data_IF_167336898542
#
_entry.id   IF_167336898542
#
_cell.length_a   1.000
_cell.length_b   1.000
_cell.length_c   1.000
_cell.angle_alpha   90.00
_cell.angle_beta   90.00
_cell.angle_gamma   90.00
#
_symmetry.space_group_name_H-M   'P 1'
#
loop_
_entity.id
_entity.type
_entity.pdbx_description
1 polymer ?
#
# COMPACT_ATOMS: atom_id res chain seq x y z
N UNK A 1 16.32 -21.90 -19.14
CA UNK A 1 17.25 -21.00 -20.12
C UNK A 1 16.42 -20.83 -21.52
N UNK A 2 16.40 -21.59 -22.91
CA UNK A 2 15.85 -21.11 -23.69
C UNK A 2 14.46 -21.22 -23.97
N UNK A 3 13.87 -21.57 -23.62
CA UNK A 3 12.10 -21.57 -22.93
C UNK A 3 12.00 -20.18 -22.17
N UNK A 4 12.42 -20.03 -21.07
CA UNK A 4 12.44 -18.36 -20.48
C UNK A 4 12.63 -17.64 -21.29
N UNK A 5 13.63 -17.15 -21.66
CA UNK A 5 14.20 -16.36 -22.67
C UNK A 5 12.87 -16.35 -23.64
N UNK A 6 12.36 -17.10 -23.62
CA UNK A 6 11.32 -16.89 -25.26
C UNK A 6 10.74 -16.50 -25.07
N UNK A 7 9.89 -16.66 -23.43
CA UNK A 7 8.56 -16.48 -22.96
C UNK A 7 8.90 -14.92 -22.40
N UNK A 8 10.18 -14.58 -21.56
CA UNK A 8 10.07 -13.49 -21.32
C UNK A 8 10.30 -12.19 -22.69
N UNK A 9 10.77 -12.81 -23.80
CA UNK A 9 11.35 -12.18 -24.44
C UNK A 9 9.76 -11.98 -25.62
N UNK A 10 8.76 -13.08 -25.64
CA UNK A 10 7.63 -12.88 -26.15
C UNK A 10 6.25 -12.29 -25.45
N UNK A 11 6.60 -12.09 -24.10
CA UNK A 11 5.99 -11.02 -23.33
C UNK A 11 6.26 -9.76 -23.74
N UNK A 12 7.33 -9.52 -23.48
CA UNK A 12 7.71 -8.00 -23.83
C UNK A 12 7.50 -7.60 -24.86
N UNK A 13 7.72 -8.54 -25.86
CA UNK A 13 7.43 -8.15 -27.46
C UNK A 13 5.61 -7.75 -27.52
N UNK A 14 4.92 -8.76 -27.34
CA UNK A 14 3.32 -8.49 -27.15
C UNK A 14 3.06 -6.90 -26.43
N UNK A 15 3.28 -6.94 -24.89
CA UNK A 15 3.55 -5.83 -24.37
C UNK A 15 3.99 -3.90 -24.91
N UNK A 16 4.93 -3.93 -25.90
CA UNK A 16 5.20 -3.28 -26.75
C UNK A 16 4.08 -3.08 -27.84
N UNK A 17 3.87 -4.74 -28.62
CA UNK A 17 2.90 -4.46 -30.14
C UNK A 17 1.65 -3.96 -29.37
N UNK A 18 1.17 -4.43 -28.04
CA UNK A 18 -0.50 -3.52 -27.52
C UNK A 18 -0.35 -2.27 -27.31
N UNK A 19 1.10 -1.63 -26.87
CA UNK A 19 0.82 -0.28 -25.86
C UNK A 19 1.25 0.05 -27.67
N UNK A 20 1.47 0.07 -28.72
CA UNK A 20 1.83 0.89 -29.92
C UNK A 20 0.64 0.95 -30.45
N UNK A 21 -0.08 -0.55 -30.82
CA UNK A 21 -1.40 -0.66 -31.29
C UNK A 21 -2.15 0.58 -30.43
N UNK A 22 -2.29 0.56 -29.03
CA UNK A 22 -3.60 1.02 -28.26
C UNK A 22 -2.81 2.62 -28.48
N UNK A 23 -1.73 3.08 -28.65
CA UNK A 23 -1.29 4.32 -29.13
C UNK A 23 -1.97 5.00 -31.03
N UNK A 24 -1.30 4.03 -31.50
CA UNK A 24 -1.92 4.53 -32.95
C UNK A 24 -3.57 4.10 -33.01
N UNK A 25 -4.30 3.14 -32.47
CA UNK A 25 -5.37 3.76 -32.22
C UNK A 25 -6.51 4.24 -31.98
N UNK A 26 -5.85 5.30 -31.11
CA UNK A 26 -6.02 6.38 -30.32
C UNK A 26 -6.41 6.24 -29.18
N UNK A 27 -6.42 5.03 -28.51
CA UNK A 27 -6.52 4.37 -27.17
C UNK A 27 -6.60 5.36 -26.21
N UNK A 28 -5.39 6.24 -26.53
CA UNK A 28 -4.44 7.38 -25.14
C UNK A 28 -5.56 8.80 -25.17
N UNK A 29 -6.65 8.50 -26.44
CA UNK A 29 -7.63 10.01 -26.95
C UNK A 29 -6.87 10.90 -28.48
N UNK A 30 -6.69 12.02 -27.87
CA UNK A 30 -6.13 13.50 -28.44
C UNK A 30 -5.52 13.56 -27.82
N UNK A 31 -3.48 13.38 -28.37
CA UNK A 31 -2.29 14.03 -27.83
C UNK A 31 -3.13 15.82 -27.99
N UNK A 32 -3.29 16.50 -26.88
CA UNK A 32 -3.18 17.93 -26.72
C UNK A 32 -2.13 18.33 -26.83
N UNK A 33 -1.40 19.73 -27.18
CA UNK A 33 -0.73 20.45 -26.86
C UNK A 33 -0.43 21.16 -25.62
N UNK A 34 -1.55 21.38 -25.32
CA UNK A 34 -2.01 22.36 -23.89
C UNK A 34 -2.15 21.48 -22.78
N UNK A 35 -2.57 22.32 -21.68
CA UNK A 35 -3.35 21.62 -20.28
C UNK A 35 -4.56 21.06 -20.77
N UNK A 36 -4.68 19.95 -20.28
CA UNK A 36 -6.36 19.31 -20.63
C UNK A 36 -7.21 19.80 -19.32
N UNK A 37 -8.38 20.14 -20.15
CA UNK A 37 -8.90 20.85 -19.02
C UNK A 37 -9.36 20.40 -17.59
N UNK A 38 -9.38 19.11 -17.95
CA UNK A 38 -9.69 18.08 -16.09
C UNK A 38 -8.33 18.55 -15.53
N UNK A 39 -7.07 18.55 -15.85
CA UNK A 39 -5.65 18.73 -14.82
C UNK A 39 -6.09 20.23 -14.62
N UNK A 40 -6.54 21.38 -15.65
CA UNK A 40 -6.44 22.80 -14.83
C UNK A 40 -7.51 22.42 -13.85
N UNK A 41 -8.54 21.68 -13.91
CA UNK A 41 -9.51 21.58 -12.80
C UNK A 41 -8.55 21.27 -11.48
N UNK A 42 -7.67 19.95 -11.82
CA UNK A 42 -6.99 19.26 -10.59
C UNK A 42 -6.11 20.48 -9.91
N UNK A 43 -4.97 21.15 -10.49
CA UNK A 43 -4.22 21.52 -10.43
C UNK A 43 -4.75 23.59 -10.10
N UNK A 44 -6.02 24.06 -9.92
CA UNK A 44 -7.10 25.15 -9.86
C UNK A 44 -7.59 24.92 -8.60
N UNK A 45 -7.52 23.53 -7.89
CA UNK A 45 -8.32 22.96 -7.17
C UNK A 45 -7.60 22.05 -5.69
N UNK A 46 -6.59 21.71 -5.94
CA UNK A 46 -5.87 20.84 -4.67
C UNK A 46 -5.05 21.89 -4.16
N UNK A 47 -5.00 22.82 -3.81
CA UNK A 47 -4.69 23.98 -3.21
C UNK A 47 -4.89 25.24 -3.30
N UNK A 48 -5.91 24.94 -2.76
CA UNK A 48 -6.80 26.55 -3.42
C UNK A 48 -8.05 27.22 -1.92
N UNK A 49 -7.79 28.14 -1.19
CA UNK A 49 -8.56 27.99 0.00
C UNK A 49 -9.62 29.20 -0.28
N UNK A 50 -9.46 29.92 -1.69
CA UNK A 50 -10.49 30.47 -1.78
C UNK A 50 -11.71 29.90 -2.22
N UNK A 51 -11.16 28.51 -3.02
CA UNK A 51 -12.13 27.53 -3.55
C UNK A 51 -12.65 26.86 -2.69
N UNK A 52 -12.87 27.12 -1.29
CA UNK A 52 -13.59 26.20 -0.36
C UNK A 52 -14.49 25.08 -0.51
N UNK A 53 -15.09 24.91 -1.51
CA UNK A 53 -16.06 23.69 -1.41
C UNK A 53 -15.37 22.94 -2.31
N UNK A 54 -14.78 23.41 -3.36
CA UNK A 54 -13.84 22.39 -4.57
C UNK A 54 -12.33 21.80 -4.01
N UNK A 55 -11.91 22.45 -2.88
CA UNK A 55 -10.71 22.15 -2.68
C UNK A 55 -10.36 21.35 -2.17
N UNK A 56 -9.30 20.33 -1.96
CA UNK A 56 -8.73 19.23 -1.27
C UNK A 56 -7.63 19.81 0.04
N UNK A 57 -6.99 20.76 -0.10
CA UNK A 57 -6.42 21.41 0.86
C UNK A 57 -4.83 20.73 0.80
N UNK A 58 -4.38 20.16 0.12
CA UNK A 58 -3.48 19.22 -0.05
C UNK A 58 -2.47 20.38 -1.05
N UNK A 59 -0.91 20.50 -0.88
CA UNK A 59 0.16 20.51 -1.33
C UNK A 59 0.43 19.76 -2.49
N UNK A 60 0.01 18.41 -1.98
CA UNK A 60 0.85 17.13 -2.89
C UNK A 60 -0.67 16.78 -4.19
N UNK A 61 -0.36 17.01 -5.45
CA UNK A 61 -1.27 17.19 -6.38
C UNK A 61 -1.76 15.40 -6.69
N UNK A 62 -0.65 14.38 -6.46
CA UNK A 62 -1.49 13.35 -6.71
C UNK A 62 -2.05 12.76 -5.98
N UNK A 63 -1.77 12.49 -4.57
CA UNK A 63 -2.48 12.49 -3.32
C UNK A 63 -4.11 13.44 -3.02
N UNK A 64 -3.80 14.34 -3.69
CA UNK A 64 -5.27 14.69 -3.85
C UNK A 64 -5.87 14.01 -4.89
N UNK A 65 -5.20 14.19 -6.18
CA UNK A 65 -5.81 13.12 -6.90
C UNK A 65 -6.42 11.58 -6.59
N UNK A 66 -5.66 10.65 -6.28
CA UNK A 66 -5.62 9.23 -5.79
C UNK A 66 -6.78 9.47 -4.56
N UNK A 67 -6.67 10.10 -3.73
CA UNK A 67 -8.18 9.85 -2.08
C UNK A 67 -8.94 10.90 -2.23
N UNK A 68 -8.53 12.55 -2.75
CA UNK A 68 -9.95 13.26 -2.87
C UNK A 68 -10.92 13.24 -4.23
N UNK A 69 -9.90 13.74 -5.06
CA UNK A 69 -10.28 13.78 -6.34
C UNK A 69 -11.20 12.13 -6.97
N UNK A 70 -10.33 11.24 -6.94
CA UNK A 70 -10.79 9.69 -7.59
C UNK A 70 -10.45 8.87 -6.30
N UNK A 71 -10.93 8.94 -4.84
CA UNK A 71 -11.17 8.14 -4.25
C UNK A 71 -11.38 6.75 -3.86
N UNK A 72 -12.34 6.42 -5.00
CA UNK A 72 -12.91 5.33 -5.46
C UNK A 72 -11.84 4.50 -5.87
N UNK A 73 -11.25 5.10 -7.22
CA UNK A 73 -10.19 4.00 -7.63
C UNK A 73 -8.77 3.61 -6.40
N UNK A 74 -8.53 3.86 -5.93
CA UNK A 74 -7.13 4.14 -4.84
C UNK A 74 -8.12 2.59 -4.11
N UNK A 75 -9.23 3.38 -3.49
CA UNK A 75 -10.25 2.59 -2.49
C UNK A 75 -10.12 0.80 -2.84
N UNK A 76 -10.68 0.91 -4.62
CA UNK A 76 -10.37 -0.44 -4.87
C UNK A 76 -9.54 -1.29 -5.76
N UNK A 77 -7.90 0.05 -5.73
CA UNK A 77 -6.51 -1.15 -5.66
C UNK A 77 -6.72 -1.67 -4.21
N UNK A 78 -6.38 -0.70 -3.17
CA UNK A 78 -5.99 -1.32 -2.40
C UNK A 78 -6.85 -2.58 -1.56
N UNK A 79 -8.14 -2.46 -1.74
CA UNK A 79 -9.87 -3.57 -2.16
C UNK A 79 -8.66 -5.21 -2.21
N UNK A 80 -7.91 -4.89 -3.90
CA UNK A 80 -7.65 -5.58 -4.97
C UNK A 80 -6.10 -6.43 -4.33
N UNK A 81 -5.42 -5.85 -3.79
CA UNK A 81 -4.46 -5.62 -3.09
C UNK A 81 -4.90 -6.87 -1.40
N UNK A 82 -5.86 -6.19 -1.29
CA UNK A 82 -6.03 -6.73 -0.03
C UNK A 82 -6.84 -8.64 -0.48
N UNK A 83 -7.02 -8.84 -1.16
CA UNK A 83 -8.15 -9.80 -1.72
C UNK A 83 -7.14 -10.63 -2.31
N UNK A 84 -5.78 -10.11 -3.05
CA UNK A 84 -4.59 -10.97 -3.37
C UNK A 84 -3.57 -11.79 -2.30
N UNK A 85 -3.38 -10.74 -0.81
CA UNK A 85 -2.88 -11.21 0.11
C UNK A 85 -3.82 -12.11 0.82
N UNK A 86 -5.20 -12.11 0.85
CA UNK A 86 -6.27 -13.17 1.37
C UNK A 86 -5.84 -14.41 0.78
N UNK A 87 -5.78 -14.52 -0.62
CA UNK A 87 -5.32 -15.91 -1.60
C UNK A 87 -4.40 -16.31 -1.77
N UNK A 88 -3.16 -15.79 -0.94
CA UNK A 88 -1.71 -15.86 -0.34
C UNK A 88 -2.03 -16.63 0.78
N UNK A 89 -2.67 -15.92 1.87
CA UNK A 89 -2.66 -16.80 3.13
C UNK A 89 -3.89 -17.92 3.23
N UNK A 90 -4.57 -17.93 2.01
CA UNK A 90 -6.05 -19.52 1.94
C UNK A 90 -4.91 -20.14 1.27
N UNK A 91 -4.01 -19.79 0.63
CA UNK A 91 -2.62 -21.19 -0.62
C UNK A 91 -2.35 -21.72 0.50
N UNK A 92 -1.77 -20.77 1.69
CA UNK A 92 -0.81 -21.29 2.90
C UNK A 92 -1.81 -21.28 3.80
N UNK A 93 -2.64 -21.80 4.43
CA UNK A 93 -2.97 -22.12 5.59
C UNK A 93 -3.03 -23.23 6.19
N UNK A 94 -2.70 -24.15 5.94
CA UNK A 94 -2.44 -25.76 6.30
C UNK A 94 -0.99 -26.14 6.35
N UNK A 95 0.14 -25.17 6.20
CA UNK A 95 1.33 -24.73 6.03
C UNK A 95 1.94 -24.65 7.41
N UNK A 96 2.83 -25.37 7.75
CA UNK A 96 3.09 -25.24 9.53
C UNK A 96 4.30 -24.26 9.22
N UNK A 97 3.91 -23.05 9.83
CA UNK A 97 5.16 -22.30 10.04
C UNK A 97 6.60 -23.28 10.82
N UNK A 98 6.15 -23.66 11.43
CA UNK A 98 7.40 -24.53 12.53
C UNK A 98 8.27 -25.51 11.12
N UNK A 99 7.79 -26.22 10.53
CA UNK A 99 8.54 -27.09 9.82
C UNK A 99 9.88 -26.53 8.99
N UNK A 100 10.99 -27.09 9.37
CA UNK A 100 11.94 -26.50 8.46
C UNK A 100 13.20 -26.40 9.34
N UNK A 101 13.05 -26.22 10.93
CA UNK A 101 13.93 -25.42 11.82
C UNK A 101 14.82 -26.72 12.42
N UNK A 102 15.74 -27.24 11.11
CA UNK A 102 16.54 -27.67 11.28
C UNK A 102 17.81 -26.64 12.07
N UNK A 103 18.36 -26.39 13.46
CA UNK A 103 18.94 -25.63 13.91
C UNK A 103 20.06 -25.03 13.27
N UNK A 104 20.46 -24.26 12.74
CA UNK A 104 21.65 -23.88 11.99
C UNK A 104 21.84 -22.76 10.41
N UNK A 105 20.72 -22.35 10.39
CA UNK A 105 20.48 -21.04 9.20
C UNK A 105 21.49 -19.96 9.55
N UNK A 106 22.75 -19.94 8.58
CA UNK A 106 23.54 -19.09 8.46
C UNK A 106 23.18 -17.98 7.84
N UNK A 107 22.80 -16.90 8.31
CA UNK A 107 22.45 -16.02 7.94
C UNK A 107 23.75 -14.94 6.86
N UNK A 108 23.53 -13.69 6.14
CA UNK A 108 24.64 -13.77 5.18
C UNK A 108 25.46 -13.28 6.22
N UNK A 109 27.05 -12.47 5.58
CA UNK A 109 28.06 -12.21 6.57
C UNK A 109 28.15 -11.88 7.56
N UNK A 110 29.04 -11.42 8.41
CA UNK A 110 29.16 -10.28 9.87
C UNK A 110 28.93 -9.25 9.37
N UNK A 111 29.65 -8.92 7.99
CA UNK A 111 29.63 -7.21 7.63
C UNK A 111 28.04 -6.82 7.28
N UNK A 112 27.79 -7.63 6.44
CA UNK A 112 26.07 -7.24 5.53
C UNK A 112 25.63 -7.13 7.36
N UNK A 113 25.32 -8.52 7.59
CA UNK A 113 24.29 -8.09 9.46
C UNK A 113 24.85 -7.18 9.90
N UNK A 114 26.14 -6.37 10.58
CA UNK A 114 26.27 -5.08 10.96
C UNK A 114 25.51 -3.66 9.75
N UNK A 115 26.09 -3.71 8.81
CA UNK A 115 25.45 -2.67 8.28
C UNK A 115 24.01 -2.90 8.07
N UNK A 116 23.13 -3.57 7.79
CA UNK A 116 21.66 -4.11 8.00
C UNK A 116 21.68 -3.44 9.16
N UNK A 117 22.22 -3.57 10.11
CA UNK A 117 21.17 -3.09 11.75
C UNK A 117 21.25 -1.51 11.67
N UNK A 118 22.15 -1.24 10.81
CA UNK A 118 22.81 0.82 10.60
C UNK A 118 21.25 0.82 9.97
N UNK A 119 21.05 0.03 8.59
CA UNK A 119 20.29 0.67 8.01
C UNK A 119 18.89 0.31 7.97
N UNK A 120 18.50 -0.66 9.00
CA UNK A 120 16.76 -0.97 9.02
C UNK A 120 16.32 0.61 10.17
N UNK A 121 16.81 1.47 10.76
CA UNK A 121 16.20 2.81 11.19
C UNK A 121 16.23 3.79 10.74
N UNK A 122 17.08 3.62 9.76
CA UNK A 122 16.92 4.75 8.81
C UNK A 122 15.96 4.44 7.53
N UNK A 123 15.64 3.04 7.53
CA UNK A 123 14.63 3.16 6.49
C UNK A 123 13.66 3.10 7.14
N UNK A 124 13.13 2.88 8.13
CA UNK A 124 11.73 3.18 9.32
C UNK A 124 11.77 4.34 9.39
N UNK A 125 12.72 5.43 9.52
CA UNK A 125 12.58 6.56 9.32
C UNK A 125 11.89 7.41 8.34
N UNK A 126 12.47 6.87 7.05
CA UNK A 126 12.38 7.84 6.17
C UNK A 126 10.82 6.95 5.68
N UNK A 127 10.36 6.08 5.70
CA UNK A 127 9.07 5.23 5.48
C UNK A 127 7.98 5.64 6.41
N UNK A 128 8.17 6.02 7.66
CA UNK A 128 7.16 6.90 8.41
C UNK A 128 7.31 8.11 7.97
N UNK A 129 8.02 9.18 7.26
CA UNK A 129 8.41 10.55 7.05
C UNK A 129 7.45 10.40 5.99
N UNK A 130 7.75 9.40 4.61
CA UNK A 130 6.70 9.67 3.73
C UNK A 130 5.52 9.10 3.67
N UNK A 131 4.75 8.78 4.84
CA UNK A 131 3.56 8.32 4.92
C UNK A 131 2.94 9.60 6.11
N UNK A 132 3.54 10.06 6.77
CA UNK A 132 3.36 11.38 7.31
C UNK A 132 3.32 12.48 6.65
N UNK A 133 4.13 12.84 5.48
CA UNK A 133 3.79 13.59 4.82
C UNK A 133 3.43 13.66 3.46
N UNK A 134 2.62 12.58 2.96
CA UNK A 134 2.50 12.41 1.58
C UNK A 134 1.58 13.10 1.13
N UNK A 135 0.90 14.44 1.92
CA UNK A 135 -0.08 15.06 1.67
C UNK A 135 0.66 16.26 1.26
N UNK A 136 1.56 16.83 1.72
CA UNK A 136 2.60 17.51 2.05
C UNK A 136 3.60 17.76 0.58
N UNK A 137 4.22 16.28 0.70
CA UNK A 137 5.37 16.20 -0.11
C UNK A 137 5.09 14.84 -1.37
N UNK A 138 5.78 14.82 -2.31
CA UNK A 138 5.75 13.49 -3.26
C UNK A 138 5.87 12.26 -2.49
N UNK A 139 4.89 11.04 -2.47
CA UNK A 139 4.88 10.06 -1.29
C UNK A 139 3.15 9.46 -1.59
N UNK A 140 3.37 8.79 -0.30
CA UNK A 140 1.91 8.37 -0.23
C UNK A 140 2.35 7.12 0.92
N UNK A 141 0.66 6.93 1.18
CA UNK A 141 0.35 5.77 2.55
C UNK A 141 1.06 4.10 1.53
N UNK A 142 0.64 3.87 0.02
CA UNK A 142 1.27 2.61 -0.19
C UNK A 142 3.17 2.79 -0.30
N UNK A 143 3.40 3.62 -1.43
CA UNK A 143 4.76 4.28 -1.36
C UNK A 143 5.80 4.11 -0.18
N UNK A 144 5.02 4.64 1.23
CA UNK A 144 5.38 4.38 2.25
C UNK A 144 5.73 2.95 2.98
N UNK A 145 4.74 2.04 2.53
CA UNK A 145 4.32 0.55 2.91
C UNK A 145 5.08 -0.20 2.14
N UNK A 146 5.27 0.51 1.02
CA UNK A 146 6.02 -0.75 0.34
C UNK A 146 7.90 -0.30 1.06
N UNK A 147 7.60 0.90 1.48
CA UNK A 147 9.50 1.15 1.66
C UNK A 147 9.58 0.18 3.01
N UNK A 148 8.55 0.53 3.99
CA UNK A 148 8.45 -0.32 5.05
C UNK A 148 8.94 -1.61 5.18
N UNK A 149 7.97 -2.30 4.40
CA UNK A 149 8.16 -4.03 3.95
C UNK A 149 9.40 -4.41 3.44
N UNK A 150 10.03 -3.86 3.05
CA UNK A 150 11.75 -3.73 2.66
C UNK A 150 12.69 -4.59 4.42
N UNK A 151 11.96 -3.85 5.43
CA UNK A 151 12.37 -3.82 6.60
C UNK A 151 12.27 -5.40 6.61
N UNK A 152 11.07 -6.34 7.09
CA UNK A 152 11.27 -7.31 7.27
C UNK A 152 12.06 -8.21 6.02
N UNK A 153 11.60 -8.21 5.01
CA UNK A 153 11.98 -8.66 3.55
C UNK A 153 13.80 -8.61 4.01
N UNK A 154 14.77 -7.81 4.35
CA UNK A 154 15.74 -7.64 4.50
C UNK A 154 16.40 -8.47 5.57
N UNK A 155 15.63 -8.37 6.36
CA UNK A 155 15.46 -9.40 8.09
C UNK A 155 15.79 -10.68 7.60
N UNK A 156 15.07 -11.15 7.07
CA UNK A 156 14.58 -12.63 6.66
C UNK A 156 15.87 -13.10 5.71
N UNK A 157 16.31 -12.31 4.76
CA UNK A 157 17.40 -12.31 3.84
C UNK A 157 18.92 -12.59 4.75
N UNK A 158 18.88 -11.59 5.18
CA UNK A 158 20.39 -11.31 6.69
C UNK A 158 20.51 -12.02 7.23
N UNK A 159 19.01 -12.01 8.10
CA UNK A 159 19.19 -13.20 9.63
C UNK A 159 18.59 -14.21 9.46
N UNK A 160 17.81 -14.86 8.33
CA UNK A 160 16.76 -16.03 8.37
C UNK A 160 15.71 -15.89 8.71
N UNK A 161 14.53 -16.14 7.92
CA UNK A 161 13.18 -16.17 8.41
C UNK A 161 13.00 -16.49 9.91
N UNK A 162 13.99 -17.51 10.73
CA UNK A 162 13.74 -17.51 11.89
C UNK A 162 14.22 -16.61 13.14
N UNK A 163 14.77 -15.67 12.76
CA UNK A 163 14.90 -14.54 13.12
C UNK A 163 14.15 -13.95 13.54
N UNK A 164 13.42 -13.74 12.57
CA UNK A 164 12.06 -13.06 12.72
C UNK A 164 10.99 -13.86 13.70
N UNK A 165 10.76 -14.68 13.26
CA UNK A 165 10.06 -15.78 13.90
C UNK A 165 10.82 -15.43 15.92
N UNK A 166 11.72 -15.44 16.02
CA UNK A 166 12.28 -15.29 17.00
C UNK A 166 12.19 -13.48 17.84
N UNK A 167 12.02 -12.85 16.81
CA UNK A 167 11.43 -11.21 17.38
C UNK A 167 9.59 -11.46 17.68
N UNK A 168 9.35 -12.58 17.43
CA UNK A 168 7.76 -12.37 17.78
C UNK A 168 6.72 -11.85 16.78
N UNK A 169 7.16 -11.59 15.60
CA UNK A 169 6.93 -10.89 14.41
C UNK A 169 5.94 -11.92 13.90
N UNK A 170 4.74 -12.38 14.69
CA UNK A 170 4.37 -13.29 13.88
C UNK A 170 3.36 -13.25 12.79
N UNK A 171 2.98 -14.07 11.84
CA UNK A 171 1.10 -13.83 10.96
C UNK A 171 0.44 -13.29 11.63
N UNK A 172 -0.51 -13.53 12.47
CA UNK A 172 -1.31 -12.99 13.69
C UNK A 172 -0.55 -12.04 13.95
N UNK A 173 -0.22 -11.26 14.26
CA UNK A 173 0.38 -9.55 14.65
C UNK A 173 0.12 -9.26 13.56
N UNK A 174 1.02 -9.46 12.13
CA UNK A 174 0.81 -8.67 10.76
C UNK A 174 -0.60 -8.53 10.31
N UNK A 175 -0.92 -9.54 10.20
CA UNK A 175 -2.64 -9.94 10.30
C UNK A 175 -3.76 -9.25 11.16
N UNK A 176 -3.11 -8.66 11.70
CA UNK A 176 -4.13 -7.74 13.38
C UNK A 176 -3.48 -5.93 12.76
N UNK A 177 -2.26 -5.98 12.93
CA UNK A 177 -2.01 -4.75 12.25
C UNK A 177 -2.69 -4.22 10.67
N UNK A 178 -2.73 -5.33 9.54
CA UNK A 178 -2.84 -4.99 8.25
C UNK A 178 -4.71 -4.54 8.47
N UNK A 179 -5.40 -5.44 9.00
CA UNK A 179 -6.55 -5.50 9.68
C UNK A 179 -7.20 -3.93 10.18
N UNK A 180 -6.11 -3.58 11.06
CA UNK A 180 -6.36 -2.29 11.73
C UNK A 180 -6.45 -1.24 10.76
N UNK A 181 -5.24 -0.85 9.70
CA UNK A 181 -5.04 0.02 8.80
C UNK A 181 -6.21 -0.33 7.65
N UNK A 182 -6.67 -1.44 7.46
CA UNK A 182 -8.22 -1.45 6.22
C UNK A 182 -9.59 -1.24 7.36
N UNK A 183 -9.78 -1.46 8.49
CA UNK A 183 -10.62 -1.10 9.43
C UNK A 183 -10.21 0.66 9.35
N UNK A 184 -9.25 1.23 9.44
CA UNK A 184 -8.88 2.79 9.41
C UNK A 184 -9.31 3.49 8.02
N UNK A 185 -8.97 2.76 7.04
CA UNK A 185 -9.63 3.43 5.73
C UNK A 185 -10.91 3.14 6.26
N UNK A 186 -11.97 2.17 6.00
CA UNK A 186 -13.03 1.95 6.28
C UNK A 186 -13.75 3.28 6.80
N UNK A 187 -13.24 3.72 7.98
CA UNK A 187 -13.43 4.63 8.90
C UNK A 187 -13.60 5.53 8.63
N UNK A 188 -12.70 6.19 8.16
CA UNK A 188 -12.16 7.38 7.07
C UNK A 188 -13.37 7.66 6.19
N UNK A 189 -13.53 6.45 5.10
CA UNK A 189 -14.51 6.70 4.54
C UNK A 189 -15.77 7.06 4.98
N UNK A 190 -16.42 6.50 5.67
CA UNK A 190 -17.97 6.31 6.43
C UNK A 190 -17.58 7.47 7.52
N UNK A 191 -16.50 8.09 7.92
CA UNK A 191 -16.84 9.40 8.99
C UNK A 191 -17.53 10.56 8.75
N UNK A 192 -17.42 11.00 7.41
CA UNK A 192 -18.22 11.76 6.96
C UNK A 192 -19.67 11.52 7.14
N UNK A 193 -20.02 10.70 6.77
CA UNK A 193 -21.46 10.13 6.86
C UNK A 193 -22.23 9.65 7.86
N UNK A 194 -21.01 9.34 9.45
CA UNK A 194 -21.73 8.88 10.68
C UNK A 194 -21.84 10.75 11.17
N UNK A 195 -20.81 11.26 10.84
CA UNK A 195 -20.77 12.57 11.77
C UNK A 195 -22.24 13.41 10.58
N UNK A 196 -22.45 13.19 9.63
CA UNK A 196 -23.83 13.94 8.99
C UNK A 196 -25.19 13.28 9.69
N UNK A 197 -24.98 12.47 10.02
CA UNK A 197 -26.10 11.56 10.82
C UNK A 197 -26.54 12.05 12.02
N UNK A 198 -25.48 11.82 13.12
CA UNK A 198 -25.16 12.78 14.21
C UNK A 198 -25.77 14.32 14.35
N UNK A 199 -25.17 15.02 13.07
CA UNK A 199 -25.53 16.36 13.01
C UNK A 199 -26.56 16.93 12.56
N UNK A 200 -27.41 15.98 11.82
CA UNK A 200 -28.50 16.24 11.10
C UNK A 200 -28.08 17.00 9.57
N UNK A 201 -26.91 16.90 9.05
CA UNK A 201 -26.56 17.69 7.61
C UNK A 201 -25.94 16.47 6.62
N UNK A 202 -25.90 16.85 5.39
CA UNK A 202 -25.48 16.16 4.44
C UNK A 202 -23.92 15.86 4.18
N UNK A 203 -23.82 14.79 4.21
CA UNK A 203 -22.17 14.59 4.01
C UNK A 203 -22.28 13.59 2.61
N UNK A 204 -20.71 13.11 1.78
CA UNK A 204 -20.95 11.86 0.88
C UNK A 204 -19.54 11.13 1.73
N UNK A 205 -19.56 9.94 0.76
CA UNK A 205 -19.13 9.03 0.99
C UNK A 205 -17.22 9.73 0.77
N UNK A 206 -16.17 9.02 1.85
CA UNK A 206 -15.32 9.67 1.53
C UNK A 206 -15.04 11.22 1.40
N UNK A 207 -15.57 12.14 1.82
CA UNK A 207 -15.86 13.67 1.76
C UNK A 207 -14.72 13.93 2.24
N UNK A 208 -13.58 14.58 1.69
CA UNK A 208 -12.71 15.51 2.74
C UNK A 208 -12.39 16.26 3.20
N UNK A 209 -13.05 17.35 2.57
CA UNK A 209 -13.35 19.07 2.90
C UNK A 209 -15.00 19.27 2.58
N UNK A 210 -15.56 20.06 3.23
CA UNK A 210 -17.09 20.48 3.29
C UNK A 210 -17.35 20.82 1.55
N UNK A 211 -18.63 20.54 1.21
CA UNK A 211 -19.12 21.26 -0.05
C UNK A 211 -20.40 22.16 0.05
N UNK A 212 -20.49 22.41 -1.00
CA UNK A 212 -21.49 23.72 -0.96
C UNK A 212 -23.25 23.05 -0.40
N UNK A 213 -23.26 21.82 -1.12
CA UNK A 213 -24.75 21.31 0.29
C UNK A 213 -24.41 19.84 1.33
N UNK A 214 -23.16 20.20 1.74
CA UNK A 214 -22.63 19.05 2.16
C UNK A 214 -21.77 19.60 3.82
N UNK A 215 -22.18 20.07 4.18
CA UNK A 215 -21.42 21.02 5.38
C UNK A 215 -20.02 20.58 6.39
N UNK A 216 -20.50 18.92 6.55
CA UNK A 216 -19.41 18.35 7.29
C UNK A 216 -18.07 17.82 6.43
N UNK A 217 -16.81 18.43 6.97
CA UNK A 217 -15.53 17.42 7.07
C UNK A 217 -15.07 17.38 7.28
N UNK A 218 -13.82 17.15 7.12
CA UNK A 218 -12.53 16.96 8.00
C UNK A 218 -11.43 18.24 7.98
N UNK A 219 -11.15 18.64 8.74
CA UNK A 219 -10.38 19.94 8.89
C UNK A 219 -9.02 20.17 8.29
N UNK A 220 -8.94 20.92 7.57
CA UNK A 220 -7.37 21.33 6.85
C UNK A 220 -6.22 21.45 7.96
N UNK A 221 -6.67 21.98 8.74
CA UNK A 221 -5.22 22.74 9.82
C UNK A 221 -6.00 22.26 11.30
N UNK A 222 -4.76 21.74 11.65
CA UNK A 222 -4.51 21.48 13.61
C UNK A 222 -3.86 22.52 13.90
N UNK A 223 -4.49 23.72 14.46
CA UNK A 223 -3.55 24.93 14.61
C UNK A 223 -3.05 25.47 13.60
N UNK A 224 -1.58 25.27 13.70
CA UNK A 224 -1.06 26.13 12.16
C UNK A 224 -0.24 25.06 11.29
N UNK A 225 -0.86 23.57 11.74
CA UNK A 225 -0.46 23.00 10.93
C UNK A 225 -1.25 22.17 9.39
N UNK A 226 -0.62 22.29 8.73
CA UNK A 226 -1.58 22.05 7.52
C UNK A 226 -1.85 20.37 7.49
N UNK A 227 -2.73 19.73 7.77
CA UNK A 227 -3.45 17.82 7.64
C UNK A 227 -3.82 17.85 6.41
N UNK A 228 -4.52 18.57 5.59
CA UNK A 228 -5.05 18.14 4.75
C UNK A 228 -6.20 17.14 5.11
N UNK A 229 -6.91 17.43 5.87
CA UNK A 229 -8.15 16.93 6.14
C UNK A 229 -8.25 15.25 6.04
N UNK A 230 -8.93 14.24 5.73
CA UNK A 230 -8.59 13.23 5.65
C UNK A 230 -7.35 12.38 4.81
N UNK A 231 -6.70 12.97 4.07
CA UNK A 231 -5.51 12.39 3.40
C UNK A 231 -4.75 12.12 4.09
N UNK A 232 -4.44 12.75 5.34
CA UNK A 232 -3.36 12.09 6.09
C UNK A 232 -3.53 10.74 6.65
N UNK A 233 -5.06 10.51 7.13
CA UNK A 233 -5.47 9.69 7.72
C UNK A 233 -5.60 8.06 6.73
N UNK A 234 -5.93 8.51 5.35
CA UNK A 234 -5.50 7.49 4.25
C UNK A 234 -3.98 7.01 4.11
N UNK A 235 -3.23 8.00 4.54
CA UNK A 235 -1.63 7.34 4.02
C UNK A 235 -1.03 6.77 4.94
N UNK A 236 -1.79 7.04 6.68
CA UNK A 236 -0.94 6.36 7.74
C UNK A 236 -2.01 5.57 7.49
N UNK A 237 -2.80 5.13 7.21
CA UNK A 237 -4.12 3.38 7.35
C UNK A 237 -3.50 2.81 6.06
N UNK A 238 -3.47 3.14 5.15
CA UNK A 238 -2.54 2.43 4.25
C UNK A 238 -1.11 2.01 4.33
N UNK A 239 -0.78 2.65 4.64
CA UNK A 239 0.53 2.51 5.20
C UNK A 239 0.97 1.15 6.21
N UNK A 240 0.09 1.45 7.12
CA UNK A 240 -0.05 0.02 7.83
C UNK A 240 -0.78 -0.90 7.16
N UNK A 241 -2.00 -0.81 5.96
CA UNK A 241 -2.68 -1.79 5.19
C UNK A 241 -1.38 -2.29 4.08
N UNK A 242 -0.39 -1.36 3.78
CA UNK A 242 0.50 -2.18 3.05
C UNK A 242 1.43 -2.62 3.61
N UNK A 243 2.28 -2.67 4.64
CA UNK A 243 3.66 -2.74 5.10
C UNK A 243 3.14 -4.26 5.61
N UNK A 244 1.92 -4.56 5.69
CA UNK A 244 1.80 -5.58 6.74
C UNK A 244 1.53 -6.78 5.85
N UNK A 245 0.69 -5.85 4.79
CA UNK A 245 0.54 -6.70 3.41
C UNK A 245 1.82 -7.67 3.04
N UNK A 246 1.76 -6.79 2.64
CA UNK A 246 3.74 -7.34 2.28
C UNK A 246 4.30 -8.44 3.02
N UNK A 247 4.66 -7.78 4.45
CA UNK A 247 5.63 -8.36 5.64
C UNK A 247 4.41 -9.59 5.68
N UNK A 248 3.70 -10.12 5.39
CA UNK A 248 2.36 -11.22 5.19
C UNK A 248 3.34 -12.18 4.45
N UNK A 249 3.01 -11.72 2.88
CA UNK A 249 3.50 -12.65 1.64
C UNK A 249 5.21 -12.53 1.67
N UNK A 250 5.64 -12.07 2.41
CA UNK A 250 7.32 -12.12 2.51
C UNK A 250 7.72 -13.31 3.73
N UNK A 251 6.73 -13.49 4.37
CA UNK A 251 6.78 -14.25 5.74
C UNK A 251 6.05 -15.64 4.75
N UNK A 252 5.49 -15.80 4.23
CA UNK A 252 4.71 -16.50 3.17
C UNK A 252 5.70 -17.71 1.94
N UNK A 253 6.33 -16.29 1.29
CA UNK A 253 6.80 -17.18 0.01
C UNK A 253 8.25 -17.42 0.63
N UNK A 254 8.82 -16.87 1.99
CA UNK A 254 9.80 -17.56 2.45
C UNK A 254 10.00 -18.86 3.09
N UNK A 255 8.86 -19.53 2.82
CA UNK A 255 8.75 -21.06 3.40
C UNK A 255 9.39 -22.04 2.08
N UNK A 256 10.09 -22.83 2.22
CA UNK A 256 10.89 -23.86 1.62
C UNK A 256 9.64 -24.58 0.23
N UNK A 257 10.17 -24.28 -0.56
CA UNK A 257 8.78 -24.95 -2.03
C UNK A 257 8.60 -26.45 -1.56
N UNK A 258 10.02 -27.18 -1.52
CA UNK A 258 9.57 -28.50 -1.46
C UNK A 258 8.55 -29.32 -0.31
N UNK A 259 9.41 -28.55 1.21
CA UNK A 259 8.38 -28.01 2.14
C UNK A 259 6.86 -28.07 1.96
N UNK A 260 6.47 -27.21 1.05
CA UNK A 260 5.35 -26.56 0.72
C UNK A 260 4.45 -27.72 -0.05
N UNK A 261 5.42 -28.38 -1.18
CA UNK A 261 4.70 -29.50 -1.92
C UNK A 261 4.53 -30.54 -1.07
N UNK A 262 5.33 -30.70 -0.54
CA UNK A 262 5.45 -32.15 0.56
C UNK A 262 3.84 -32.06 1.43
N UNK A 263 3.31 -30.88 2.42
CA UNK A 263 2.24 -30.26 2.60
C UNK A 263 1.07 -30.77 1.80
N UNK A 264 1.14 -30.11 0.49
CA UNK A 264 0.30 -30.19 -0.30
C UNK A 264 -0.12 -31.24 -1.18
N UNK A 265 0.97 -32.11 -1.12
CA UNK A 265 0.42 -33.87 -1.63
C UNK A 265 0.08 -34.49 -0.60
N UNK A 266 0.11 -34.17 0.47
CA UNK A 266 -0.60 -34.70 1.97
C UNK A 266 0.65 -36.03 2.69
N UNK A 267 1.55 -35.99 2.20
CA UNK A 267 3.24 -36.61 2.47
C UNK A 267 3.41 -36.33 3.68
N UNK A 268 3.08 -35.58 4.42
CA UNK A 268 3.58 -35.22 5.98
C UNK A 268 2.50 -35.87 6.83
N UNK A 269 1.49 -36.74 6.34
CA UNK A 269 0.41 -37.00 7.03
C UNK A 269 0.33 -38.90 7.33
N UNK A 270 1.71 -39.11 8.14
CA UNK A 270 1.14 -40.65 8.87
C UNK A 270 3.03 -41.07 9.37
N UNK A 271 3.28 -40.08 10.47
CA UNK A 271 4.08 -40.85 11.70
C UNK A 271 3.49 -40.01 13.05
#
# INVERSE_FOLDING_TARGET
>A
MKKELLIATSLAITVVILAYIATLGGGLGPLFSDLRPLAEVFLGTTLNPEKRFFTAMSPEGVTAIVWDYRGLDTLFETAVFYLAIIGAVAIYRDISEKVGFKGGGLGLSKIVKVVTKLLIPINIAIAISIALHGHLTPGGGFQAGAAMAVVPMILIVVFSRYFLLGLKLSKSLALAFRSIGLAGIALTVFLPIIMALLSGFNAYIMQNQVKANAPVGFPAYVGNVLISGSLILYNVFEFLAVTFGFSILFLLLSIEEDLVKEQMRGEVGEH
#
